data_IF_196956204796
#
_entry.id   IF_196956204796
#
_cell.length_a   1.000
_cell.length_b   1.000
_cell.length_c   1.000
_cell.angle_alpha   90.00
_cell.angle_beta   90.00
_cell.angle_gamma   90.00
#
_symmetry.space_group_name_H-M   'P 1'
#
loop_
_entity.id
_entity.type
_entity.pdbx_description
1 polymer ?
#
# COMPACT_ATOMS: atom_id res chain seq x y z
N UNK A 1 1.74 -6.02 8.90
CA UNK A 1 3.01 -6.11 9.31
C UNK A 1 3.45 -6.02 10.05
N UNK A 2 2.91 -5.32 10.94
CA UNK A 2 3.32 -4.67 12.42
C UNK A 2 2.91 -5.91 13.59
N UNK A 3 2.09 -6.84 13.11
CA UNK A 3 2.04 -8.09 13.85
C UNK A 3 3.46 -9.01 13.56
N UNK A 4 3.59 -9.21 12.41
CA UNK A 4 4.61 -10.25 12.27
C UNK A 4 6.30 -9.44 13.23
N UNK A 5 5.97 -7.89 13.18
CA UNK A 5 7.24 -7.17 13.76
C UNK A 5 7.25 -7.60 15.24
N UNK A 6 5.77 -7.33 15.72
CA UNK A 6 5.60 -7.85 17.23
C UNK A 6 6.40 -9.26 17.47
N UNK A 7 6.10 -10.27 17.09
CA UNK A 7 5.63 -11.30 17.28
C UNK A 7 7.34 -11.52 17.05
N UNK A 8 8.50 -11.01 15.87
CA UNK A 8 9.38 -11.16 15.73
C UNK A 8 10.29 -10.64 17.09
N UNK A 9 10.24 -10.04 17.72
CA UNK A 9 10.58 -9.13 18.57
C UNK A 9 10.52 -9.64 19.82
N UNK A 10 9.49 -10.55 19.71
CA UNK A 10 9.44 -11.12 21.09
C UNK A 10 10.27 -12.63 20.74
N UNK A 11 10.71 -12.87 20.03
CA UNK A 11 11.49 -14.12 19.62
C UNK A 11 12.80 -13.55 19.63
N UNK A 12 13.07 -12.37 19.45
CA UNK A 12 14.65 -11.79 19.45
C UNK A 12 14.99 -11.52 18.28
N UNK A 13 14.08 -11.26 17.26
CA UNK A 13 14.29 -10.99 15.47
C UNK A 13 14.06 -9.29 15.58
N UNK A 14 14.59 -8.96 14.70
CA UNK A 14 14.34 -7.58 13.88
C UNK A 14 13.67 -7.94 12.65
N UNK A 15 12.66 -7.86 12.45
CA UNK A 15 12.19 -7.59 10.81
C UNK A 15 11.76 -6.04 10.21
N UNK A 16 12.38 -5.55 9.16
CA UNK A 16 12.05 -4.23 8.15
C UNK A 16 10.88 -3.80 8.53
N UNK A 17 10.50 -2.50 8.40
CA UNK A 17 9.01 -2.19 8.24
C UNK A 17 8.61 -2.62 6.86
N UNK A 18 7.37 -3.15 6.30
CA UNK A 18 6.63 -3.35 5.21
C UNK A 18 6.14 -1.79 4.16
N UNK A 19 5.21 -1.12 5.46
CA UNK A 19 4.90 -0.04 4.80
C UNK A 19 4.61 1.21 5.64
N UNK A 20 5.37 2.56 4.83
CA UNK A 20 5.98 3.90 5.57
C UNK A 20 4.41 4.72 4.82
N UNK A 21 3.27 5.25 5.31
CA UNK A 21 2.40 5.79 5.26
C UNK A 21 2.47 5.91 3.21
N UNK A 22 2.25 4.93 2.82
CA UNK A 22 2.82 4.97 0.78
C UNK A 22 1.50 6.20 0.63
N UNK A 23 0.33 6.31 0.96
CA UNK A 23 -0.54 6.84 0.46
C UNK A 23 -0.30 8.65 0.29
N UNK A 24 0.84 9.23 1.56
CA UNK A 24 1.11 10.31 1.76
C UNK A 24 2.17 10.15 0.16
N UNK A 25 2.60 9.65 -0.72
CA UNK A 25 3.74 9.78 -1.86
C UNK A 25 3.41 10.70 -2.63
N UNK A 26 4.02 11.20 -3.39
CA UNK A 26 3.73 12.52 -4.19
C UNK A 26 4.49 11.73 -5.69
N UNK A 27 4.77 10.71 -5.72
CA UNK A 27 5.75 10.28 -6.79
C UNK A 27 5.22 8.84 -6.70
N UNK A 28 5.35 7.60 -8.07
CA UNK A 28 5.18 6.25 -7.96
C UNK A 28 6.11 5.90 -7.34
N UNK A 29 7.55 6.21 -8.33
CA UNK A 29 9.11 6.01 -7.13
C UNK A 29 8.69 6.07 -5.49
N UNK A 30 8.12 7.50 -5.36
CA UNK A 30 8.45 6.99 -3.58
C UNK A 30 7.40 6.52 -2.74
N UNK A 31 6.39 6.58 -3.58
CA UNK A 31 4.97 5.19 -3.13
C UNK A 31 5.22 3.89 -3.09
N UNK A 32 6.42 3.25 -3.68
CA UNK A 32 6.81 2.09 -4.19
C UNK A 32 8.39 1.61 -3.52
N UNK A 33 8.38 3.09 -2.74
CA UNK A 33 9.41 2.86 -1.44
C UNK A 33 9.22 3.04 0.08
N UNK A 34 7.86 3.12 -0.61
CA UNK A 34 7.03 3.07 1.04
C UNK A 34 6.03 1.98 1.33
N UNK A 35 5.80 1.60 0.08
CA UNK A 35 4.74 -0.14 0.22
C UNK A 35 5.54 -1.37 -0.32
N UNK A 36 5.03 -2.01 0.83
CA UNK A 36 6.01 -3.44 0.58
C UNK A 36 7.84 -3.05 0.61
N UNK A 37 8.30 -3.01 1.61
CA UNK A 37 9.58 -2.50 2.04
C UNK A 37 10.56 -3.79 1.35
N UNK A 38 10.11 -5.07 2.42
CA UNK A 38 10.77 -6.10 2.41
C UNK A 38 11.01 -6.47 1.02
N UNK A 39 9.61 -6.43 0.21
CA UNK A 39 9.04 -7.32 -1.32
C UNK A 39 10.22 -6.42 -2.00
N UNK A 40 10.18 -5.49 -2.10
CA UNK A 40 10.98 -4.26 -2.83
C UNK A 40 12.50 -4.75 -2.36
N UNK A 41 13.13 -4.63 -1.60
CA UNK A 41 14.31 -4.66 -1.15
C UNK A 41 14.63 -5.86 -1.47
N UNK A 42 13.83 -6.96 -1.42
CA UNK A 42 14.27 -8.29 -2.08
C UNK A 42 14.33 -8.72 -3.30
N UNK A 43 13.64 -7.80 -4.39
CA UNK A 43 13.85 -7.66 -5.71
C UNK A 43 14.81 -6.81 -6.29
N UNK A 44 15.44 -5.77 -5.19
CA UNK A 44 16.51 -4.83 -5.53
C UNK A 44 17.84 -6.24 -5.68
N UNK A 45 17.74 -6.57 -4.30
CA UNK A 45 18.90 -7.30 -4.29
C UNK A 45 19.49 -8.27 -4.67
N UNK A 46 18.00 -9.52 -4.84
CA UNK A 46 18.10 -10.58 -5.61
C UNK A 46 17.60 -10.71 -6.99
N UNK A 47 17.36 -9.53 -7.76
CA UNK A 47 16.90 -9.50 -9.10
C UNK A 47 18.41 -8.15 -9.65
N UNK A 48 17.91 -6.88 -9.19
CA UNK A 48 17.75 -6.05 -10.20
C UNK A 48 19.41 -5.59 -9.82
N UNK A 49 20.18 -5.89 -9.13
CA UNK A 49 21.63 -5.74 -8.64
C UNK A 49 22.14 -6.83 -9.66
N UNK A 50 22.07 -8.47 -9.61
CA UNK A 50 22.42 -9.23 -10.13
C UNK A 50 22.59 -8.94 -11.75
N UNK A 51 21.45 -8.33 -12.17
CA UNK A 51 21.50 -8.13 -13.48
C UNK A 51 22.12 -6.69 -13.77
N UNK A 52 22.99 -6.34 -13.16
CA UNK A 52 24.04 -5.39 -13.42
C UNK A 52 23.73 -4.00 -12.80
N UNK A 53 21.83 -3.80 -12.39
CA UNK A 53 21.70 -2.68 -11.77
C UNK A 53 22.14 -1.40 -13.01
N UNK A 54 22.30 -0.49 -12.33
CA UNK A 54 22.33 0.90 -13.25
C UNK A 54 23.71 0.88 -13.86
N UNK A 55 24.90 0.24 -13.92
CA UNK A 55 25.93 0.32 -14.06
C UNK A 55 26.38 -0.02 -15.83
N UNK A 56 25.52 -0.62 -16.42
CA UNK A 56 25.66 -0.97 -17.55
C UNK A 56 24.68 -0.11 -18.63
N UNK A 57 24.63 1.85 -18.00
CA UNK A 57 23.78 2.70 -19.25
C UNK A 57 22.14 2.29 -19.07
N UNK A 58 22.16 3.41 -19.47
CA UNK A 58 19.95 3.40 -19.47
C UNK A 58 19.50 2.62 -20.00
N UNK A 59 19.76 2.30 -21.19
CA UNK A 59 19.15 0.83 -22.04
C UNK A 59 18.99 -0.14 -20.62
N UNK A 60 20.41 -0.67 -19.98
CA UNK A 60 19.89 -1.93 -19.11
C UNK A 60 19.57 -2.02 -18.08
N UNK A 61 19.54 -0.01 -17.85
CA UNK A 61 18.57 0.36 -16.29
C UNK A 61 17.27 -0.04 -16.62
N UNK A 62 16.08 -0.38 -18.19
CA UNK A 62 15.31 0.00 -18.44
C UNK A 62 14.82 -1.47 -18.37
N UNK A 63 15.82 -2.35 -19.38
CA UNK A 63 14.90 -3.85 -19.06
C UNK A 63 14.92 -4.35 -17.72
N UNK A 64 16.34 -3.75 -17.15
CA UNK A 64 16.42 -4.47 -15.12
C UNK A 64 15.14 -4.04 -14.85
N UNK A 65 14.75 -2.37 -14.98
CA UNK A 65 13.18 -2.60 -14.37
C UNK A 65 11.60 -3.05 -14.57
N UNK A 66 11.87 -3.32 -16.10
CA UNK A 66 10.89 -4.20 -16.71
C UNK A 66 10.98 -5.52 -16.44
N UNK A 67 11.83 -6.24 -15.85
CA UNK A 67 12.29 -7.59 -15.53
C UNK A 67 11.88 -7.88 -14.06
N UNK A 68 11.90 -6.84 -13.63
CA UNK A 68 11.89 -6.97 -12.13
C UNK A 68 10.25 -6.47 -11.98
N UNK A 69 9.70 -5.49 -12.56
CA UNK A 69 8.68 -5.37 -12.18
C UNK A 69 7.45 -6.44 -12.78
N UNK A 70 7.61 -6.89 -14.10
CA UNK A 70 7.07 -7.80 -14.54
C UNK A 70 7.12 -9.61 -13.48
N UNK A 71 8.49 -9.56 -13.22
CA UNK A 71 8.96 -10.89 -11.96
C UNK A 71 7.82 -10.71 -10.51
N UNK A 72 8.15 -9.29 -10.54
CA UNK A 72 6.99 -9.10 -9.39
C UNK A 72 5.37 -9.04 -9.76
N UNK A 73 5.38 -9.09 -10.77
CA UNK A 73 3.63 -9.36 -11.43
C UNK A 73 3.46 -11.14 -11.09
N UNK A 74 4.27 -11.58 -11.61
CA UNK A 74 4.42 -13.05 -11.84
C UNK A 74 3.95 -14.07 -10.24
N UNK A 75 4.86 -12.79 -8.90
CA UNK A 75 4.89 -13.55 -7.81
C UNK A 75 3.47 -13.43 -7.14
N UNK A 76 2.87 -12.64 -7.80
CA UNK A 76 1.78 -12.61 -6.87
C UNK A 76 0.94 -13.36 -7.55
N UNK A 77 0.63 -13.87 -8.69
CA UNK A 77 -0.45 -15.28 -9.00
C UNK A 77 0.10 -15.35 -10.52
N UNK A 78 -0.79 -16.79 -11.13
CA UNK A 78 -0.72 -16.81 -12.38
C UNK A 78 -1.74 -16.14 -13.37
N UNK A 79 -3.01 -15.57 -12.82
CA UNK A 79 -3.81 -14.76 -13.57
C UNK A 79 -3.10 -13.53 -14.65
N UNK A 80 -3.50 -13.22 -15.35
CA UNK A 80 -3.04 -12.09 -16.23
C UNK A 80 -3.07 -10.60 -15.42
N UNK A 81 -4.21 -10.34 -14.85
CA UNK A 81 -4.30 -9.27 -14.38
C UNK A 81 -2.65 -9.11 -13.60
N UNK A 82 -2.00 -10.01 -12.99
CA UNK A 82 -1.27 -9.34 -12.53
C UNK A 82 0.17 -9.06 -13.20
N UNK A 83 0.54 -9.93 -14.71
CA UNK A 83 1.33 -9.02 -15.74
C UNK A 83 1.51 -8.32 -15.80
N UNK A 84 -0.19 -8.02 -16.62
CA UNK A 84 -0.80 -6.37 -16.75
C UNK A 84 -0.43 -5.20 -15.42
N UNK A 85 -0.26 -5.81 -14.19
CA UNK A 85 -0.25 -4.64 -13.45
C UNK A 85 1.05 -4.69 -12.94
N UNK A 86 2.17 -5.38 -13.28
CA UNK A 86 3.42 -5.70 -13.47
C UNK A 86 4.24 -4.70 -14.14
N UNK A 87 3.64 -4.60 -15.84
CA UNK A 87 3.76 -4.03 -17.14
C UNK A 87 3.20 -2.43 -16.35
N UNK A 88 2.27 -2.66 -16.15
CA UNK A 88 2.03 -0.96 -16.25
C UNK A 88 2.67 -0.08 -14.92
N UNK A 89 3.23 -0.59 -13.61
CA UNK A 89 4.26 -0.10 -13.00
C UNK A 89 5.69 0.12 -13.45
N UNK A 90 5.98 -0.75 -14.18
CA UNK A 90 7.10 -1.20 -14.74
C UNK A 90 7.13 0.07 -15.70
N UNK A 91 6.40 0.33 -16.66
CA UNK A 91 6.51 1.39 -17.34
C UNK A 91 6.20 2.85 -17.01
N UNK A 92 5.41 2.50 -16.18
CA UNK A 92 5.19 4.37 -14.92
C UNK A 92 6.55 4.51 -14.50
N UNK A 93 7.11 3.65 -13.58
CA UNK A 93 8.87 3.54 -13.06
C UNK A 93 9.93 4.30 -14.49
N UNK A 94 9.49 3.57 -15.33
CA UNK A 94 10.65 3.65 -16.40
C UNK A 94 10.04 5.43 -17.01
N UNK A 95 8.87 5.49 -17.12
CA UNK A 95 8.65 6.83 -17.63
C UNK A 95 8.87 7.75 -16.41
N UNK A 96 8.66 7.46 -15.15
CA UNK A 96 8.91 8.65 -14.28
C UNK A 96 10.42 8.98 -13.90
N UNK A 97 11.24 7.67 -14.44
CA UNK A 97 12.74 8.07 -13.99
C UNK A 97 13.23 8.56 -15.00
N UNK A 98 12.99 8.59 -15.95
CA UNK A 98 13.49 9.09 -17.90
C UNK A 98 12.82 10.25 -18.36
N UNK A 99 11.68 10.57 -17.84
CA UNK A 99 10.60 11.74 -18.49
C UNK A 99 10.49 12.76 -17.71
N UNK A 100 9.66 12.04 -16.59
CA UNK A 100 9.02 12.76 -15.60
C UNK A 100 9.51 13.45 -14.83
N UNK A 101 10.79 12.71 -13.76
CA UNK A 101 11.29 13.29 -12.98
C UNK A 101 11.24 15.04 -12.98
N UNK A 102 12.34 15.62 -13.86
CA UNK A 102 12.22 17.05 -13.84
C UNK A 102 10.85 17.67 -14.01
N UNK A 103 9.78 17.41 -14.47
CA UNK A 103 8.72 17.98 -14.82
C UNK A 103 7.94 18.15 -13.56
N UNK A 104 7.49 16.83 -12.69
CA UNK A 104 6.90 16.34 -12.05
C UNK A 104 8.10 17.34 -10.29
N UNK A 105 9.07 17.56 -10.29
CA UNK A 105 9.97 18.63 -9.49
C UNK A 105 9.56 19.92 -9.41
N UNK A 106 8.73 20.48 -10.45
CA UNK A 106 8.71 21.64 -10.89
C UNK A 106 6.86 21.76 -10.35
N UNK A 107 6.35 21.13 -10.12
CA UNK A 107 4.81 21.09 -10.44
C UNK A 107 4.56 21.15 -8.41
N UNK A 108 3.65 21.74 -8.06
CA UNK A 108 3.07 21.50 -6.25
C UNK A 108 2.83 20.51 -6.00
N UNK A 109 3.19 20.20 -5.12
CA UNK A 109 2.72 19.03 -4.14
C UNK A 109 1.85 18.62 -4.07
N UNK A 110 1.04 18.81 -3.96
CA UNK A 110 -0.61 18.75 -3.83
C UNK A 110 -1.11 17.76 -5.46
N UNK A 111 -0.40 18.62 -6.38
CA UNK A 111 -0.20 18.27 -7.79
C UNK A 111 0.35 16.85 -7.91
N UNK A 112 1.45 16.75 -7.75
CA UNK A 112 2.04 15.54 -7.61
C UNK A 112 1.50 14.65 -6.80
N UNK A 113 1.01 14.80 -5.61
CA UNK A 113 0.25 13.89 -4.63
C UNK A 113 -0.91 13.14 -5.43
N UNK A 114 -2.13 14.06 -6.27
CA UNK A 114 -2.92 14.00 -6.57
C UNK A 114 -2.67 12.83 -7.96
N UNK A 115 -1.59 13.32 -9.09
CA UNK A 115 -1.15 12.28 -9.89
C UNK A 115 -0.56 10.91 -9.19
N UNK A 116 -0.10 10.62 -8.65
CA UNK A 116 0.05 9.59 -7.95
C UNK A 116 -0.98 8.53 -7.63
N UNK A 117 -1.80 9.33 -6.60
CA UNK A 117 -2.86 8.45 -5.97
C UNK A 117 -3.64 8.34 -7.25
N UNK A 118 -3.95 8.60 -8.39
CA UNK A 118 -4.52 8.40 -9.31
C UNK A 118 -4.23 7.35 -10.04
N UNK A 119 -3.08 7.31 -10.10
CA UNK A 119 -2.23 6.25 -11.20
C UNK A 119 -2.06 4.61 -9.98
N UNK A 120 -1.68 5.16 -8.98
CA UNK A 120 -2.41 4.18 -7.89
C UNK A 120 -3.68 3.63 -7.63
N UNK A 121 -4.77 4.06 -8.17
CA UNK A 121 -5.71 3.50 -7.99
C UNK A 121 -6.44 2.75 -9.25
N UNK A 122 -5.77 3.41 -10.45
CA UNK A 122 -5.65 2.23 -11.90
C UNK A 122 -4.96 1.12 -11.32
N UNK A 123 -4.02 1.22 -10.51
CA UNK A 123 -3.27 -0.13 -10.53
C UNK A 123 -3.89 -0.87 -9.32
N UNK A 124 -4.86 -0.10 -8.47
CA UNK A 124 -4.94 -1.26 -7.86
C UNK A 124 -6.96 -1.61 -8.26
N UNK A 125 -7.14 -1.58 -9.20
CA UNK A 125 -8.08 -1.73 -10.41
C UNK A 125 -7.72 -2.91 -11.20
N UNK A 126 -6.32 -3.01 -11.46
CA UNK A 126 -5.83 -3.79 -12.38
C UNK A 126 -5.47 -5.10 -11.78
N UNK A 127 -4.76 -4.69 -10.38
CA UNK A 127 -4.99 -5.89 -9.66
C UNK A 127 -6.07 -6.56 -8.76
N UNK A 128 -6.93 -6.26 -8.09
CA UNK A 128 -8.02 -6.60 -7.85
C UNK A 128 -9.08 -7.60 -8.31
N UNK A 129 -8.71 -7.36 -9.71
CA UNK A 129 -10.03 -7.85 -10.46
C UNK A 129 -9.43 -9.26 -11.33
N UNK A 130 -10.09 -10.51 -11.41
CA UNK A 130 -9.33 -11.99 -12.18
C UNK A 130 -9.64 -11.49 -13.85
N UNK A 131 -11.39 -11.16 -13.76
CA UNK A 131 -12.11 -10.56 -15.15
C UNK A 131 -11.48 -8.65 -15.54
N UNK A 132 -11.25 -8.84 -16.53
CA UNK A 132 -10.59 -7.52 -17.14
C UNK A 132 -12.18 -6.77 -17.42
N UNK A 133 -13.04 -7.53 -17.73
CA UNK A 133 -14.33 -6.52 -17.98
C UNK A 133 -14.83 -6.47 -16.03
N UNK A 134 -14.38 -7.13 -15.33
CA UNK A 134 -14.52 -6.25 -14.23
C UNK A 134 -14.04 -5.05 -13.72
N UNK A 135 -12.73 -4.89 -13.99
CA UNK A 135 -11.84 -3.99 -13.66
C UNK A 135 -11.59 -2.76 -15.09
N UNK A 136 -12.17 -3.12 -16.09
CA UNK A 136 -12.62 -2.09 -17.19
C UNK A 136 -14.14 -1.33 -16.68
N UNK A 137 -15.00 -2.57 -15.98
CA UNK A 137 -16.58 -1.73 -15.42
C UNK A 137 -15.99 -0.86 -14.13
N UNK A 138 -15.19 -0.98 -13.34
CA UNK A 138 -14.21 -0.36 -12.67
C UNK A 138 -13.64 1.04 -12.57
N UNK A 139 -12.93 1.28 -14.00
CA UNK A 139 -12.21 2.08 -14.12
C UNK A 139 -13.59 3.05 -14.72
N UNK A 140 -14.47 2.37 -15.88
CA UNK A 140 -15.12 3.77 -16.33
C UNK A 140 -16.57 3.93 -15.24
N UNK A 141 -16.64 3.06 -14.25
CA UNK A 141 -17.69 3.98 -12.97
C UNK A 141 -17.09 4.88 -12.41
N UNK A 142 -15.40 5.06 -12.12
CA UNK A 142 -14.77 6.14 -11.68
C UNK A 142 -14.55 7.43 -12.34
N UNK A 143 -15.04 7.00 -13.63
CA UNK A 143 -15.16 8.72 -14.73
C UNK A 143 -16.67 8.64 -14.75
N UNK A 144 -17.80 8.36 -13.74
CA UNK A 144 -18.97 8.77 -14.31
C UNK A 144 -19.57 7.57 -15.31
N UNK A 145 -19.00 6.92 -15.69
CA UNK A 145 -19.64 6.22 -17.90
C UNK A 145 -20.31 4.98 -16.94
N UNK A 146 -20.62 4.75 -15.36
CA UNK A 146 -21.54 3.37 -15.32
C UNK A 146 -23.23 3.61 -15.21
N UNK A 147 -23.56 4.48 -15.55
CA UNK A 147 -24.83 4.87 -15.32
C UNK A 147 -25.31 5.19 -13.89
N UNK A 148 -24.87 4.88 -13.10
CA UNK A 148 -25.15 5.47 -11.79
C UNK A 148 -25.17 7.01 -11.23
N UNK A 149 -24.60 7.63 -11.85
CA UNK A 149 -24.60 9.05 -11.21
C UNK A 149 -23.17 9.02 -10.89
N UNK A 150 -23.06 10.21 -9.81
CA UNK A 150 -21.86 10.15 -8.69
C UNK A 150 -22.24 9.13 -7.52
N UNK A 151 -23.79 9.16 -7.11
CA UNK A 151 -23.82 8.37 -6.10
C UNK A 151 -25.26 7.56 -6.28
N UNK A 152 -25.37 6.44 -5.62
CA UNK A 152 -26.81 5.69 -5.74
C UNK A 152 -26.96 5.32 -4.39
N UNK A 153 -28.60 4.58 -4.13
CA UNK A 153 -28.70 4.37 -2.94
C UNK A 153 -28.00 3.38 -1.97
N UNK A 154 -27.42 2.68 -2.92
CA UNK A 154 -26.52 1.38 -2.63
C UNK A 154 -24.68 1.98 -2.20
N UNK A 155 -24.74 3.33 -2.82
CA UNK A 155 -23.67 3.81 -2.34
C UNK A 155 -22.98 4.66 -1.15
N UNK A 156 -24.93 5.43 -0.83
CA UNK A 156 -25.20 6.13 0.46
C UNK A 156 -25.56 5.19 1.26
N UNK A 157 -25.70 3.70 1.20
CA UNK A 157 -25.82 2.86 2.22
C UNK A 157 -24.47 2.49 2.85
N UNK A 158 -23.79 1.77 1.31
CA UNK A 158 -22.22 1.86 2.48
C UNK A 158 -21.14 2.61 2.73
N UNK A 159 -21.31 3.95 2.11
CA UNK A 159 -20.80 4.90 2.54
C UNK A 159 -21.40 4.63 4.21
N UNK A 160 -22.58 5.24 4.65
CA UNK A 160 -22.98 5.10 5.69
C UNK A 160 -22.71 4.55 7.20
N UNK A 161 -22.85 2.86 6.23
CA UNK A 161 -22.92 2.04 7.11
C UNK A 161 -21.34 1.54 7.47
N UNK A 162 -20.45 2.39 6.86
CA UNK A 162 -19.16 1.95 7.10
C UNK A 162 -18.16 3.28 7.21
N UNK A 163 -19.35 4.25 7.52
CA UNK A 163 -18.08 5.46 7.91
C UNK A 163 -17.44 5.40 8.53
N UNK A 164 -17.74 5.25 10.14
CA UNK A 164 -16.37 4.96 11.15
C UNK A 164 -15.22 4.41 10.71
N UNK A 165 -15.34 3.35 10.10
CA UNK A 165 -14.25 2.63 9.49
C UNK A 165 -13.44 2.97 8.18
N UNK A 166 -14.28 3.84 7.98
CA UNK A 166 -13.57 4.69 6.62
C UNK A 166 -12.42 5.42 7.01
N UNK A 167 -13.00 6.46 8.17
CA UNK A 167 -12.70 7.55 9.05
C UNK A 167 -11.29 7.07 9.35
N UNK A 168 -11.57 5.79 10.47
CA UNK A 168 -10.22 5.07 10.80
C UNK A 168 -8.99 4.59 9.93
N UNK A 169 -9.83 3.94 8.71
CA UNK A 169 -8.96 3.88 7.86
C UNK A 169 -7.99 4.97 6.97
N UNK A 170 -8.54 6.15 6.67
CA UNK A 170 -8.17 7.35 6.08
C UNK A 170 -7.48 7.89 7.44
N UNK A 171 -7.79 7.91 8.53
CA UNK A 171 -6.49 8.58 9.66
C UNK A 171 -5.47 7.84 10.36
N UNK A 172 -5.47 6.51 9.85
CA UNK A 172 -4.50 5.32 10.29
C UNK A 172 -3.68 5.32 8.98
N UNK A 173 -4.46 6.28 7.72
CA UNK A 173 -3.19 6.20 6.21
C UNK A 173 -1.99 7.39 6.42
N UNK A 174 -2.69 8.18 7.62
CA UNK A 174 -2.16 9.24 7.33
C UNK A 174 -1.23 9.60 8.60
N UNK A 175 0.36 10.08 8.77
CA UNK A 175 1.59 10.05 9.43
C UNK A 175 0.96 10.99 10.45
N UNK A 176 0.41 12.33 10.20
CA UNK A 176 -0.15 13.16 10.57
C UNK A 176 -0.56 12.11 12.58
N UNK A 177 -1.37 11.33 12.37
CA UNK A 177 -1.71 10.55 13.70
C UNK A 177 -0.54 10.80 14.72
N UNK A 178 -0.22 9.83 13.79
CA UNK A 178 1.62 9.18 14.64
C UNK A 178 2.70 10.69 15.23
N UNK A 179 2.53 11.58 14.23
CA UNK A 179 3.18 12.99 14.19
C UNK A 179 2.63 13.87 15.74
N UNK A 180 1.23 14.12 15.77
CA UNK A 180 0.62 14.76 16.61
C UNK A 180 0.36 13.78 18.40
N UNK A 181 0.68 12.81 17.99
CA UNK A 181 0.53 11.73 19.37
C UNK A 181 1.46 11.66 19.72
N UNK A 182 2.53 11.00 18.83
CA UNK A 182 4.08 11.51 19.54
C UNK A 182 5.12 13.08 19.63
N UNK A 183 4.36 13.79 19.15
CA UNK A 183 4.61 15.25 19.87
C UNK A 183 3.63 15.67 21.06
N UNK A 184 2.56 15.90 20.99
CA UNK A 184 2.20 16.33 22.22
C UNK A 184 1.28 15.43 23.24
N UNK A 185 1.14 14.54 22.96
CA UNK A 185 0.31 13.37 23.82
C UNK A 185 1.18 12.05 24.88
N UNK A 186 1.75 11.75 24.07
CA UNK A 186 2.89 10.61 24.33
C UNK A 186 4.44 10.66 23.69
N UNK A 187 5.30 11.67 24.23
CA UNK A 187 6.39 11.53 23.79
C UNK A 187 7.67 10.85 23.35
N UNK A 188 8.33 10.17 22.95
CA UNK A 188 9.34 9.20 23.10
C UNK A 188 10.33 9.04 24.32
N UNK A 189 10.35 8.07 25.23
CA UNK A 189 11.08 7.62 26.03
C UNK A 189 10.84 8.48 27.41
N UNK A 190 9.51 8.32 27.50
CA UNK A 190 8.60 9.05 28.43
C UNK A 190 7.77 7.72 29.19
N UNK A 191 7.86 7.73 30.58
CA UNK A 191 6.98 6.65 31.63
C UNK A 191 5.65 6.74 31.40
N UNK A 192 4.91 8.33 30.75
CA UNK A 192 3.21 8.65 30.59
C UNK A 192 3.59 7.41 29.47
N UNK A 193 4.37 7.85 28.52
CA UNK A 193 4.07 6.93 26.94
C UNK A 193 3.90 5.25 27.11
N UNK A 194 4.73 5.09 28.24
CA UNK A 194 4.78 3.41 28.08
C UNK A 194 4.13 3.10 29.21
N UNK A 195 3.05 3.47 29.76
CA UNK A 195 1.92 3.17 31.14
C UNK A 195 0.77 3.01 30.06
N UNK A 196 0.25 4.55 29.06
CA UNK A 196 -0.76 4.40 28.39
C UNK A 196 -0.13 3.17 27.29
N UNK A 197 0.74 2.57 26.82
CA UNK A 197 0.67 1.37 25.82
C UNK A 197 0.82 0.08 26.58
N UNK A 198 1.08 0.19 27.82
CA UNK A 198 0.39 -1.06 28.70
C UNK A 198 -0.79 -1.08 28.92
N UNK A 199 -1.31 -0.24 29.10
CA UNK A 199 -2.91 0.07 29.32
C UNK A 199 -3.66 -0.07 28.21
N UNK A 200 -3.02 0.30 26.75
CA UNK A 200 -3.77 0.19 25.94
C UNK A 200 -3.51 -1.43 24.93
N UNK A 201 -2.28 -1.80 25.59
CA UNK A 201 -2.23 -3.54 25.11
C UNK A 201 -3.48 -4.57 26.00
N UNK A 202 -3.44 -4.24 27.06
CA UNK A 202 -4.69 -4.91 27.68
C UNK A 202 -5.66 -4.60 27.39
N UNK A 203 -5.88 -3.79 27.44
CA UNK A 203 -7.46 -3.48 27.18
C UNK A 203 -7.82 -3.60 25.24
N UNK A 204 -7.18 -3.70 24.43
CA UNK A 204 -7.14 -4.16 22.90
C UNK A 204 -6.99 -5.54 23.63
N UNK A 205 -5.99 -6.66 24.42
CA UNK A 205 -6.35 -8.10 24.64
C UNK A 205 -7.43 -8.76 25.05
N UNK A 206 -7.90 -7.64 26.16
CA UNK A 206 -9.45 -7.97 26.62
C UNK A 206 -10.43 -7.83 25.25
N UNK A 207 -10.78 -7.20 24.71
CA UNK A 207 -11.27 -6.51 23.16
C UNK A 207 -11.39 -8.08 22.51
N UNK A 208 -10.11 -8.76 22.12
CA UNK A 208 -9.52 -9.33 21.04
C UNK A 208 -10.44 -10.58 21.52
N UNK A 209 -9.92 -11.14 23.26
CA UNK A 209 -10.43 -12.14 23.73
C UNK A 209 -12.12 -12.06 24.13
N UNK A 210 -12.81 -11.11 23.72
CA UNK A 210 -14.20 -10.78 24.40
C UNK A 210 -15.06 -11.35 22.62
N UNK A 211 -13.96 -10.51 21.85
CA UNK A 211 -14.52 -10.89 20.22
C UNK A 211 -14.42 -12.01 20.00
N UNK A 212 -13.24 -13.33 20.48
CA UNK A 212 -13.02 -14.27 19.81
C UNK A 212 -14.10 -15.00 20.76
N UNK A 213 -14.57 -15.23 22.08
CA UNK A 213 -15.58 -15.94 22.98
C UNK A 213 -16.68 -15.52 21.88
N UNK A 214 -16.88 -14.78 21.33
CA UNK A 214 -18.78 -14.39 20.93
C UNK A 214 -18.34 -14.59 19.28
N UNK A 215 -17.07 -15.04 18.86
CA UNK A 215 -17.01 -15.56 17.60
C UNK A 215 -17.22 -17.05 17.29
N UNK A 216 -18.12 -17.70 16.88
CA UNK A 216 -18.59 -19.55 16.70
C UNK A 216 -17.61 -20.01 15.61
N UNK A 217 -17.05 -18.92 15.00
CA UNK A 217 -16.22 -19.62 13.36
C UNK A 217 -15.20 -18.70 12.95
N UNK A 218 -13.71 -18.77 13.09
CA UNK A 218 -12.78 -18.30 12.76
C UNK A 218 -11.83 -18.76 11.87
N UNK A 219 -12.29 -19.00 10.91
CA UNK A 219 -11.33 -19.38 9.57
C UNK A 219 -10.28 -18.99 9.35
N UNK A 220 -9.23 -19.49 9.31
CA UNK A 220 -8.03 -18.92 9.17
C UNK A 220 -7.66 -18.29 7.48
N UNK A 221 -7.41 -16.80 8.08
CA UNK A 221 -7.60 -15.72 6.29
C UNK A 221 -6.64 -16.28 5.09
N UNK A 222 -5.64 -17.22 5.32
CA UNK A 222 -4.49 -18.07 4.47
C UNK A 222 -5.60 -19.21 3.59
N UNK A 223 -5.98 -19.38 4.40
CA UNK A 223 -6.80 -20.70 2.85
C UNK A 223 -8.03 -20.31 2.59
N UNK A 224 -8.02 -19.06 2.23
CA UNK A 224 -9.32 -18.13 1.25
C UNK A 224 -8.93 -17.79 0.18
N UNK A 225 -7.58 -18.21 -0.35
CA UNK A 225 -7.22 -17.30 -1.67
C UNK A 225 -7.86 -18.41 -2.90
#
# INVERSE_FOLDING_TARGET
SDMAIGLGAMFGFSFPENFNYPYESKSITEFWRRWHISLGTWFREYVYIPLGGNRKGRGRQIINLAVVWLLTGLWHGAYLNFVLWGAYYGVLLILEKLLWEPVLKKIPSILQHIYTMFLVMIGWSLFSWQDMADSAGYIKTMFLGGGAGFANQQTMYLLSSNLALLLAAVIGSLSVLKRVTERYFFPKETVRRDIAGVFFILAMFIACVAMLVNSSYNPFLYFRF
#
